data_IF_755198819487
#
_entry.id   IF_755198819487
#
_cell.length_a   1.000
_cell.length_b   1.000
_cell.length_c   1.000
_cell.angle_alpha   90.00
_cell.angle_beta   90.00
_cell.angle_gamma   90.00
#
_symmetry.space_group_name_H-M   'P 1'
#
loop_
_entity.id
_entity.type
_entity.pdbx_description
1 polymer ?
#
# COMPACT_ATOMS: atom_id res chain seq x y z
N UNK A 1 20.15 -27.87 84.39
CA UNK A 1 19.54 -28.36 83.02
C UNK A 1 18.75 -27.85 82.29
N UNK A 2 18.11 -27.10 82.71
CA UNK A 2 16.56 -25.99 82.26
C UNK A 2 17.46 -25.17 81.15
N UNK A 3 18.16 -24.64 80.93
CA UNK A 3 18.83 -23.58 80.70
C UNK A 3 19.24 -23.59 79.03
N UNK A 4 19.89 -24.66 78.95
CA UNK A 4 20.39 -24.89 77.25
C UNK A 4 19.39 -25.42 76.93
N UNK A 5 18.10 -26.11 76.99
CA UNK A 5 16.92 -25.92 76.37
C UNK A 5 16.09 -24.69 75.92
N UNK A 6 16.18 -23.84 76.73
CA UNK A 6 15.04 -22.20 76.66
C UNK A 6 16.21 -21.72 75.58
N UNK A 7 17.08 -21.60 75.41
CA UNK A 7 18.19 -21.03 74.25
C UNK A 7 17.94 -21.67 73.19
N UNK A 8 17.82 -22.76 73.07
CA UNK A 8 17.60 -23.66 72.13
C UNK A 8 16.63 -23.66 71.13
N UNK A 9 15.24 -23.50 72.08
CA UNK A 9 14.11 -23.28 71.39
C UNK A 9 13.80 -21.59 71.02
N UNK A 10 14.19 -20.66 71.41
CA UNK A 10 14.06 -19.66 71.25
C UNK A 10 15.36 -19.26 69.49
N UNK A 11 16.26 -19.88 69.36
CA UNK A 11 17.24 -19.99 68.05
C UNK A 11 15.62 -20.25 67.25
N UNK A 12 15.45 -21.50 67.37
CA UNK A 12 14.33 -22.57 66.55
C UNK A 12 13.05 -21.37 66.02
N UNK A 13 12.31 -20.38 67.63
CA UNK A 13 11.40 -19.31 66.90
C UNK A 13 12.19 -18.30 66.45
N UNK A 14 13.29 -17.67 66.14
CA UNK A 14 14.06 -17.10 65.25
C UNK A 14 14.14 -17.18 63.92
N UNK A 15 14.39 -18.38 63.29
CA UNK A 15 14.39 -18.72 62.31
C UNK A 15 13.27 -19.35 61.41
N UNK A 16 12.35 -18.86 62.13
CA UNK A 16 11.27 -19.11 61.17
C UNK A 16 10.45 -18.02 60.66
N UNK A 17 11.27 -16.64 60.75
CA UNK A 17 10.41 -15.00 60.49
C UNK A 17 11.75 -14.47 59.41
N UNK A 18 12.50 -15.47 58.65
CA UNK A 18 12.74 -14.83 57.80
C UNK A 18 12.31 -15.37 55.96
N UNK A 19 11.03 -14.24 55.76
CA UNK A 19 10.36 -14.03 55.21
C UNK A 19 11.04 -14.03 53.89
N UNK A 20 10.64 -14.82 52.77
CA UNK A 20 11.18 -14.80 51.54
C UNK A 20 10.39 -13.69 50.65
N UNK A 21 11.26 -12.99 50.38
CA UNK A 21 11.24 -11.86 49.50
C UNK A 21 11.55 -12.86 47.87
N UNK A 22 10.52 -13.43 47.32
CA UNK A 22 10.49 -13.98 46.47
C UNK A 22 10.22 -12.93 45.36
N UNK A 23 10.54 -12.03 44.78
CA UNK A 23 10.31 -11.31 43.05
C UNK A 23 9.45 -12.31 42.61
N UNK A 24 7.97 -11.50 42.35
CA UNK A 24 6.45 -12.20 41.97
C UNK A 24 7.42 -11.88 40.27
N UNK A 25 8.25 -12.76 39.64
CA UNK A 25 7.86 -13.35 37.95
C UNK A 25 6.70 -14.15 37.67
N UNK A 26 5.53 -13.68 38.06
CA UNK A 26 4.13 -14.48 38.46
C UNK A 26 3.88 -14.89 36.44
N UNK A 27 4.64 -15.80 35.74
CA UNK A 27 4.90 -15.87 34.22
C UNK A 27 4.09 -17.71 34.79
N UNK A 28 3.13 -17.72 35.69
CA UNK A 28 2.18 -19.06 35.91
C UNK A 28 2.37 -19.68 34.65
N UNK A 29 2.80 -21.08 34.53
CA UNK A 29 2.18 -22.04 33.11
C UNK A 29 1.19 -22.78 33.84
N UNK A 30 0.29 -22.31 33.89
CA UNK A 30 -1.04 -23.19 33.79
C UNK A 30 -1.05 -24.33 33.14
N UNK A 31 -1.01 -25.21 34.05
CA UNK A 31 -1.25 -26.98 33.14
C UNK A 31 -2.51 -27.10 32.47
N UNK A 32 -3.14 -26.70 31.00
CA UNK A 32 -4.06 -26.66 30.76
C UNK A 32 -5.47 -27.93 30.91
N UNK A 33 -6.43 -27.10 31.20
CA UNK A 33 -7.13 -28.15 32.03
C UNK A 33 -7.57 -29.31 31.00
N UNK A 34 -8.33 -30.59 30.94
CA UNK A 34 -8.78 -31.14 30.31
C UNK A 34 -9.76 -30.56 29.21
N UNK A 35 -10.79 -29.76 29.63
CA UNK A 35 -11.33 -28.91 29.15
C UNK A 35 -10.85 -28.25 27.86
N UNK A 36 -9.72 -27.42 28.43
CA UNK A 36 -9.11 -27.24 27.24
C UNK A 36 -8.49 -27.53 26.06
N UNK A 37 -7.80 -29.16 26.43
CA UNK A 37 -7.60 -29.68 25.34
C UNK A 37 -8.93 -30.04 24.22
N UNK A 38 -10.21 -30.10 24.61
CA UNK A 38 -11.10 -30.41 23.27
C UNK A 38 -11.77 -29.00 22.71
N UNK A 39 -10.66 -28.05 22.89
CA UNK A 39 -10.84 -26.59 21.75
C UNK A 39 -9.98 -26.97 20.66
N UNK A 40 -9.29 -28.05 20.09
CA UNK A 40 -8.84 -28.21 19.21
C UNK A 40 -9.33 -28.15 17.70
N UNK A 41 -10.41 -27.68 17.79
CA UNK A 41 -11.23 -27.65 16.22
C UNK A 41 -11.59 -26.13 16.28
N UNK A 42 -10.91 -25.13 15.59
CA UNK A 42 -11.11 -24.07 15.50
C UNK A 42 -9.98 -22.82 15.01
N UNK A 43 -9.43 -22.86 13.80
CA UNK A 43 -8.39 -22.11 13.61
C UNK A 43 -7.41 -21.33 14.86
N UNK A 44 -7.25 -19.98 14.06
CA UNK A 44 -6.48 -19.13 14.99
C UNK A 44 -7.15 -18.04 15.67
N UNK A 45 -7.68 -18.33 16.96
CA UNK A 45 -8.55 -17.46 18.12
C UNK A 45 -7.43 -15.76 18.15
N UNK A 46 -8.20 -14.89 17.51
CA UNK A 46 -7.85 -13.38 17.82
C UNK A 46 -8.34 -12.74 19.27
N UNK A 47 -7.34 -12.46 19.97
CA UNK A 47 -7.86 -11.64 20.76
C UNK A 47 -7.82 -10.22 20.65
N UNK A 48 -8.75 -9.31 21.54
CA UNK A 48 -8.89 -7.97 21.56
C UNK A 48 -7.93 -7.15 21.56
N UNK A 49 -6.50 -7.74 22.48
CA UNK A 49 -5.03 -7.30 22.42
C UNK A 49 -4.88 -7.10 20.70
N UNK A 50 -4.49 -8.31 20.20
CA UNK A 50 -4.57 -8.46 18.72
C UNK A 50 -5.35 -7.92 17.40
N UNK A 51 -6.60 -7.63 17.53
CA UNK A 51 -7.61 -7.20 17.16
C UNK A 51 -7.10 -5.30 16.99
N UNK A 52 -6.79 -4.83 18.27
CA UNK A 52 -6.48 -3.12 18.68
C UNK A 52 -5.44 -3.30 18.33
N UNK A 53 -4.51 -4.16 18.17
CA UNK A 53 -2.51 -3.76 17.68
C UNK A 53 -3.02 -3.43 16.02
N UNK A 54 -3.71 -4.24 14.94
CA UNK A 54 -4.19 -4.15 13.64
C UNK A 54 -5.01 -3.27 13.56
N UNK A 55 -5.91 -2.51 14.07
CA UNK A 55 -7.17 -1.58 14.39
C UNK A 55 -5.71 -0.23 13.88
N UNK A 56 -6.17 0.08 12.10
CA UNK A 56 -5.70 1.19 11.96
C UNK A 56 -5.86 2.66 12.58
N UNK A 57 -4.98 3.61 13.15
CA UNK A 57 -5.71 5.06 13.04
C UNK A 57 -5.29 5.81 12.70
N UNK A 58 -6.46 6.11 11.77
CA UNK A 58 -6.21 6.82 10.16
C UNK A 58 -5.54 8.44 10.95
N UNK A 59 -4.50 8.98 10.39
CA UNK A 59 -4.39 10.12 10.73
C UNK A 59 -5.25 11.24 10.90
N UNK A 60 -4.78 12.38 11.78
CA UNK A 60 -5.98 13.38 11.69
C UNK A 60 -5.50 14.19 10.15
N UNK A 61 -6.49 14.86 9.94
CA UNK A 61 -6.59 15.12 8.75
C UNK A 61 -5.38 16.81 8.66
N UNK A 62 -5.60 17.11 9.43
CA UNK A 62 -4.55 18.32 9.90
C UNK A 62 -3.14 17.85 9.51
N UNK A 63 -2.66 16.77 10.10
CA UNK A 63 -1.28 16.36 9.92
C UNK A 63 -1.25 15.94 8.55
N UNK A 64 -2.16 15.46 7.75
CA UNK A 64 -1.89 15.10 5.79
C UNK A 64 -1.71 16.83 5.36
N UNK A 65 -0.61 16.29 4.55
CA UNK A 65 -0.72 17.62 3.57
C UNK A 65 -1.25 17.59 2.56
N UNK A 66 -1.31 15.91 2.08
CA UNK A 66 -1.93 15.16 0.51
C UNK A 66 -2.36 13.51 0.68
N UNK A 67 -3.52 13.73 0.11
CA UNK A 67 -3.92 12.44 0.00
C UNK A 67 -4.90 11.87 -1.07
N UNK A 68 -4.39 11.19 -1.47
CA UNK A 68 -5.20 10.49 -2.81
C UNK A 68 -5.28 9.16 -2.54
N UNK A 69 -6.80 8.79 -2.98
CA UNK A 69 -7.47 7.49 -3.13
C UNK A 69 -7.31 6.59 -4.30
N UNK A 70 -7.09 5.63 -4.59
CA UNK A 70 -6.43 4.88 -5.98
C UNK A 70 -7.30 3.21 -5.80
N UNK A 71 -7.75 3.04 -6.95
CA UNK A 71 -8.93 1.90 -6.97
C UNK A 71 -6.89 0.50 -7.99
N UNK A 72 -6.76 -0.30 -7.70
CA UNK A 72 -6.04 -0.84 -8.36
C UNK A 72 -6.31 -2.10 -8.74
N UNK A 73 -6.01 -2.53 -9.86
CA UNK A 73 -6.72 -4.49 -9.77
C UNK A 73 -5.35 -5.05 -9.91
N UNK A 74 -5.45 -6.20 -9.41
CA UNK A 74 -4.05 -7.01 -8.78
C UNK A 74 -4.62 -8.06 -10.07
N UNK A 75 -3.81 -8.60 -10.95
CA UNK A 75 -3.77 -9.66 -11.69
C UNK A 75 -2.91 -10.89 -11.13
N UNK A 76 -3.51 -11.96 -10.92
CA UNK A 76 -2.80 -12.91 -10.16
C UNK A 76 -2.05 -13.95 -11.13
N UNK A 77 -2.28 -13.86 -12.29
CA UNK A 77 -1.71 -14.27 -13.41
C UNK A 77 -0.24 -13.62 -13.49
N UNK A 78 0.28 -12.46 -12.25
CA UNK A 78 1.49 -11.49 -12.70
C UNK A 78 2.59 -12.56 -11.54
N UNK A 79 3.86 -12.72 -11.88
CA UNK A 79 4.64 -13.60 -10.71
C UNK A 79 4.67 -12.42 -9.46
N UNK A 80 4.77 -11.04 -9.42
CA UNK A 80 4.28 -10.97 -8.27
C UNK A 80 3.59 -10.61 -7.39
N UNK A 81 2.58 -11.13 -8.10
CA UNK A 81 0.73 -11.40 -7.29
C UNK A 81 0.70 -12.96 -7.22
N UNK A 82 1.33 -13.59 -7.76
CA UNK A 82 1.83 -15.48 -7.29
C UNK A 82 1.25 -15.71 -5.97
N UNK A 83 1.93 -15.12 -5.20
CA UNK A 83 1.78 -15.78 -3.18
C UNK A 83 0.36 -15.39 -2.91
N UNK A 84 -0.36 -14.86 -3.33
CA UNK A 84 -1.78 -14.46 -3.12
C UNK A 84 -2.98 -15.47 -3.48
N UNK A 85 -2.48 -16.37 -4.72
CA UNK A 85 -2.96 -17.17 -5.60
C UNK A 85 -2.68 -19.01 -4.89
N UNK A 86 -1.32 -19.11 -4.58
CA UNK A 86 -0.87 -20.01 -4.59
C UNK A 86 -1.07 -20.58 -2.84
N UNK A 87 -1.53 -21.55 -2.10
CA UNK A 87 -1.48 -23.02 -2.79
C UNK A 87 -2.57 -23.00 -3.30
N UNK A 88 -3.48 -23.54 -4.77
CA UNK A 88 -4.48 -23.84 -5.35
C UNK A 88 -5.35 -24.37 -4.43
N UNK A 89 -5.22 -25.83 -3.92
CA UNK A 89 -5.74 -26.17 -2.79
C UNK A 89 -5.06 -26.25 -1.52
N UNK A 90 -5.60 -26.91 -0.22
CA UNK A 90 -5.42 -26.67 1.04
C UNK A 90 -4.32 -27.59 1.45
N UNK A 91 -3.34 -26.55 1.36
CA UNK A 91 -1.63 -27.97 1.88
C UNK A 91 -0.87 -27.46 2.87
N UNK A 92 -0.91 -28.12 4.26
CA UNK A 92 -0.50 -28.38 5.10
C UNK A 92 -0.80 -26.72 6.07
N UNK A 93 -1.96 -26.83 5.80
CA UNK A 93 -2.88 -25.66 6.69
C UNK A 93 -2.34 -23.84 5.88
N UNK A 94 -1.71 -24.20 4.83
CA UNK A 94 -1.78 -22.82 4.22
C UNK A 94 -2.71 -22.93 3.18
N UNK A 95 -3.36 -21.82 3.24
CA UNK A 95 -4.57 -21.72 2.26
C UNK A 95 -4.47 -20.02 1.38
N UNK A 96 -4.68 -20.13 0.34
CA UNK A 96 -4.72 -18.73 -0.62
C UNK A 96 -5.67 -17.46 -0.20
N UNK A 97 -5.59 -16.72 -0.83
CA UNK A 97 -6.20 -15.10 0.15
C UNK A 97 -7.61 -15.76 -0.03
N UNK A 98 -8.24 -16.03 -1.40
CA UNK A 98 -9.36 -16.00 -1.25
C UNK A 98 -10.28 -17.38 -0.36
N UNK A 99 -9.82 -18.45 -0.17
CA UNK A 99 -10.34 -18.91 0.87
C UNK A 99 -10.06 -18.49 2.36
N UNK A 100 -9.64 -18.06 2.53
CA UNK A 100 -8.97 -17.26 4.51
C UNK A 100 -10.29 -16.17 3.77
N UNK A 101 -10.27 -15.46 3.32
CA UNK A 101 -11.14 -14.18 3.25
C UNK A 101 -12.64 -14.86 2.87
N UNK A 102 -12.98 -15.51 1.89
CA UNK A 102 -14.32 -16.35 1.91
C UNK A 102 -14.92 -16.92 2.99
N UNK A 103 -13.86 -18.11 4.30
CA UNK A 103 -14.03 -18.46 5.29
C UNK A 103 -14.21 -17.47 6.30
N UNK A 104 -13.71 -16.33 6.23
CA UNK A 104 -14.07 -15.27 7.42
C UNK A 104 -15.13 -14.54 7.75
N UNK A 105 -15.53 -14.73 5.89
CA UNK A 105 -16.75 -13.97 5.88
C UNK A 105 -17.87 -14.83 5.87
N UNK A 106 -17.98 -16.23 6.02
CA UNK A 106 -19.21 -17.15 5.73
C UNK A 106 -19.19 -17.35 7.87
N UNK A 107 -18.04 -17.34 8.14
CA UNK A 107 -18.18 -18.03 9.65
C UNK A 107 -18.77 -16.77 10.06
N UNK A 108 -18.85 -15.43 9.39
CA UNK A 108 -19.51 -13.90 10.13
C UNK A 108 -18.57 -13.57 11.22
N UNK A 109 -17.17 -13.43 11.07
CA UNK A 109 -15.53 -13.28 11.93
C UNK A 109 -15.96 -11.89 11.06
N UNK A 110 -16.09 -11.38 9.89
CA UNK A 110 -15.41 -10.10 9.35
C UNK A 110 -16.83 -10.08 8.31
N UNK A 111 -17.53 -8.46 8.29
CA UNK A 111 -18.25 -7.86 7.59
C UNK A 111 -17.80 -7.93 6.01
N UNK A 112 -18.71 -8.43 5.05
CA UNK A 112 -18.21 -7.73 3.75
C UNK A 112 -19.24 -7.12 2.99
N UNK A 113 -18.98 -6.25 2.87
CA UNK A 113 -19.56 -4.96 1.77
C UNK A 113 -19.77 -5.51 0.45
N UNK A 114 -21.21 -4.67 -0.02
CA UNK A 114 -21.94 -4.89 -1.65
C UNK A 114 -20.46 -3.80 -2.50
N UNK A 115 -20.54 -4.44 -4.02
CA UNK A 115 -19.72 -3.93 -4.69
C UNK A 115 -20.67 -2.91 -5.30
N UNK A 116 -20.64 -1.55 -5.27
CA UNK A 116 -21.58 -0.64 -5.94
C UNK A 116 -20.34 0.23 -7.39
N UNK A 117 -21.17 -0.11 -8.59
CA UNK A 117 -20.80 0.61 -9.69
C UNK A 117 -20.41 1.59 -9.39
N UNK A 118 -21.22 2.81 -8.02
CA UNK A 118 -21.07 3.91 -7.67
C UNK A 118 -20.12 4.23 -7.29
N UNK A 119 -19.89 4.72 -5.56
CA UNK A 119 -19.10 4.79 -4.86
C UNK A 119 -19.03 3.78 -3.74
N UNK A 120 -18.26 3.13 -3.27
CA UNK A 120 -18.02 2.41 -2.19
C UNK A 120 -18.61 2.80 -0.91
N UNK A 121 -19.30 2.20 -0.17
CA UNK A 121 -19.80 2.53 1.30
C UNK A 121 -19.33 1.23 1.89
N UNK A 122 -18.70 1.42 3.08
CA UNK A 122 -18.63 0.70 3.78
C UNK A 122 -19.62 0.71 5.47
N UNK A 123 -20.80 1.09 4.88
CA UNK A 123 -21.65 0.82 5.95
C UNK A 123 -22.57 -0.06 6.46
N UNK A 124 -23.36 -0.25 7.45
CA UNK A 124 -23.74 -1.42 7.71
C UNK A 124 -25.02 -1.61 6.79
N UNK A 125 -25.60 -0.42 6.43
CA UNK A 125 -26.71 -0.49 5.14
C UNK A 125 -26.25 -1.61 4.13
N UNK A 126 -25.06 -1.47 3.70
CA UNK A 126 -24.45 -1.87 2.55
C UNK A 126 -23.85 -3.17 3.16
N UNK A 127 -24.45 -3.50 3.99
CA UNK A 127 -23.65 -4.82 4.41
C UNK A 127 -24.22 -6.13 3.83
N UNK A 128 -23.56 -7.16 3.29
CA UNK A 128 -23.82 -8.46 2.60
C UNK A 128 -24.70 -9.23 3.36
N UNK A 129 -25.62 -9.97 3.02
CA UNK A 129 -25.89 -11.24 3.68
C UNK A 129 -25.52 -12.38 3.02
N UNK A 130 -24.96 -13.16 3.63
CA UNK A 130 -23.71 -14.24 3.42
C UNK A 130 -24.79 -15.32 2.64
N UNK A 131 -25.97 -15.92 2.82
CA UNK A 131 -26.99 -16.22 2.27
C UNK A 131 -26.86 -16.17 0.72
N UNK A 132 -27.22 -14.42 0.46
CA UNK A 132 -27.78 -13.82 -0.51
C UNK A 132 -26.46 -13.89 -1.68
N UNK A 133 -24.63 -13.62 -0.90
CA UNK A 133 -23.64 -14.03 -1.39
C UNK A 133 -23.51 -15.49 -2.37
N UNK A 134 -23.85 -16.22 -1.23
CA UNK A 134 -23.32 -17.15 -1.55
C UNK A 134 -24.11 -18.18 -2.75
N UNK A 135 -25.30 -17.31 -3.31
CA UNK A 135 -26.30 -17.76 -4.23
C UNK A 135 -26.01 -17.15 -5.71
N UNK A 136 -25.65 -15.77 -5.71
CA UNK A 136 -25.29 -14.79 -6.46
C UNK A 136 -24.38 -15.08 -6.84
N UNK A 137 -23.66 -15.94 -6.72
CA UNK A 137 -22.09 -16.26 -6.77
C UNK A 137 -21.84 -17.68 -7.20
N UNK A 138 -23.10 -18.45 -7.38
CA UNK A 138 -23.23 -20.18 -7.70
C UNK A 138 -22.42 -21.18 -6.85
N UNK A 139 -21.77 -20.04 -5.71
CA UNK A 139 -21.05 -21.42 -4.44
C UNK A 139 -22.15 -21.87 -3.68
N UNK A 140 -21.72 -23.01 -3.61
CA UNK A 140 -22.15 -24.07 -3.08
C UNK A 140 -21.86 -24.05 -1.74
N UNK A 141 -22.94 -24.27 -0.85
CA UNK A 141 -23.03 -24.20 0.46
C UNK A 141 -24.19 -25.17 1.50
N UNK A 142 -23.42 -25.57 2.50
CA UNK A 142 -24.66 -26.35 3.94
C UNK A 142 -24.66 -25.55 4.94
N UNK A 143 -26.49 -26.11 5.37
CA UNK A 143 -26.01 -25.50 6.53
C UNK A 143 -25.40 -26.03 7.58
N UNK A 144 -24.80 -24.96 8.77
CA UNK A 144 -23.83 -25.65 9.66
C UNK A 144 -24.37 -26.19 10.51
N UNK A 145 -23.93 -27.31 11.38
CA UNK A 145 -24.30 -27.49 12.93
C UNK A 145 -24.72 -25.91 13.42
N UNK A 146 -25.80 -25.64 13.97
CA UNK A 146 -26.13 -24.74 14.63
C UNK A 146 -26.73 -23.78 14.22
N UNK A 147 -26.79 -23.44 12.90
CA UNK A 147 -27.64 -22.47 11.91
C UNK A 147 -28.83 -22.62 12.90
N UNK A 148 -29.04 -21.29 12.87
CA UNK A 148 -30.60 -21.05 13.67
C UNK A 148 -31.21 -19.74 12.38
N UNK A 149 -32.32 -19.49 11.60
CA UNK A 149 -32.84 -18.56 11.28
C UNK A 149 -32.23 -17.00 11.37
N UNK A 150 -32.52 -16.70 12.72
CA UNK A 150 -31.75 -15.37 13.34
C UNK A 150 -29.93 -15.47 12.75
N UNK A 151 -29.06 -16.47 12.79
CA UNK A 151 -27.53 -16.59 12.78
C UNK A 151 -27.67 -17.51 11.40
N UNK A 152 -27.68 -17.44 10.13
CA UNK A 152 -27.25 -18.85 9.63
C UNK A 152 -25.82 -18.51 9.55
N UNK A 153 -25.57 -19.75 9.64
CA UNK A 153 -24.40 -20.44 9.74
C UNK A 153 -23.98 -21.23 8.22
N UNK A 154 -22.64 -21.28 7.55
CA UNK A 154 -22.87 -21.94 6.06
C UNK A 154 -21.53 -22.67 6.66
N UNK A 155 -21.63 -24.18 6.09
CA UNK A 155 -20.03 -24.69 6.01
C UNK A 155 -19.98 -25.23 4.23
N UNK A 156 -18.77 -24.74 3.86
CA UNK A 156 -18.34 -24.63 2.28
C UNK A 156 -17.38 -26.31 2.45
N UNK A 157 -17.55 -26.86 1.09
CA UNK A 157 -16.59 -28.45 1.49
C UNK A 157 -15.30 -27.52 0.37
N UNK A 158 -14.69 -27.93 0.41
CA UNK A 158 -13.50 -27.71 -0.39
C UNK A 158 -13.81 -27.74 -1.71
N UNK A 159 -14.00 -28.32 -2.25
CA UNK A 159 -14.40 -28.27 -3.41
C UNK A 159 -15.08 -27.66 -4.33
N UNK A 160 -16.15 -26.99 -3.66
CA UNK A 160 -17.11 -26.04 -3.88
C UNK A 160 -16.31 -24.33 -4.02
N UNK A 161 -15.29 -24.19 -3.19
CA UNK A 161 -14.81 -22.83 -3.19
C UNK A 161 -14.32 -22.97 -4.93
N UNK A 162 -14.67 -21.55 -5.52
CA UNK A 162 -14.33 -21.55 -7.20
C UNK A 162 -12.94 -21.06 -7.03
N UNK A 163 -11.85 -21.18 -6.52
CA UNK A 163 -10.33 -20.75 -6.17
C UNK A 163 -9.96 -20.75 -7.95
N UNK A 164 -10.17 -21.12 -8.48
CA UNK A 164 -9.70 -21.34 -9.79
C UNK A 164 -9.88 -20.14 -10.69
N UNK A 165 -11.10 -19.68 -10.14
CA UNK A 165 -12.08 -18.56 -11.27
C UNK A 165 -11.51 -17.74 -10.54
N UNK A 166 -10.99 -17.05 -9.22
CA UNK A 166 -10.47 -15.80 -8.66
C UNK A 166 -9.00 -15.77 -9.46
N UNK A 167 -9.28 -15.18 -10.26
CA UNK A 167 -7.72 -14.43 -10.76
C UNK A 167 -7.43 -12.80 -11.11
N UNK A 168 -8.39 -12.12 -10.43
CA UNK A 168 -8.69 -11.04 -10.12
C UNK A 168 -8.32 -10.37 -8.40
N UNK A 169 -8.09 -9.17 -8.63
CA UNK A 169 -8.40 -8.26 -6.85
C UNK A 169 -8.53 -6.93 -7.41
N UNK A 170 -9.57 -6.39 -6.85
CA UNK A 170 -10.18 -4.93 -6.87
C UNK A 170 -9.15 -4.67 -5.18
N UNK A 171 -8.23 -3.53 -5.55
CA UNK A 171 -7.71 -2.86 -3.74
C UNK A 171 -7.83 -1.42 -4.20
N UNK A 172 -8.33 -1.00 -3.08
CA UNK A 172 -8.52 0.43 -2.83
C UNK A 172 -7.18 0.65 -1.88
N UNK A 173 -6.56 1.58 -2.74
CA UNK A 173 -4.91 2.20 -1.65
C UNK A 173 -5.27 3.89 -1.47
N UNK A 174 -4.84 3.90 0.17
CA UNK A 174 -4.77 5.33 0.42
C UNK A 174 -3.37 6.21 0.18
N UNK A 175 -2.99 6.59 -0.41
CA UNK A 175 -1.52 7.60 -0.09
C UNK A 175 -1.85 8.40 0.38
N UNK A 176 -1.04 8.60 1.29
CA UNK A 176 -1.16 9.80 2.25
C UNK A 176 0.42 10.34 2.60
N UNK A 177 0.45 11.61 2.61
CA UNK A 177 1.96 12.23 3.12
C UNK A 177 1.30 12.70 4.50
N UNK A 178 1.65 11.99 5.01
CA UNK A 178 2.06 12.62 6.82
C UNK A 178 3.01 14.03 7.14
N UNK A 179 2.83 15.16 7.32
CA UNK A 179 3.74 15.85 7.96
C UNK A 179 4.42 15.97 8.88
N UNK A 180 4.35 15.18 10.01
CA UNK A 180 5.07 14.50 11.14
C UNK A 180 6.27 13.52 10.80
N UNK A 181 6.00 12.46 10.03
CA UNK A 181 7.16 11.54 9.61
C UNK A 181 7.26 11.96 8.16
N UNK A 182 7.20 13.35 7.70
CA UNK A 182 7.68 13.50 6.23
C UNK A 182 8.02 12.58 5.13
N UNK A 183 6.78 11.38 5.25
CA UNK A 183 7.15 10.45 4.85
C UNK A 183 5.47 10.11 3.83
N UNK A 184 6.04 9.27 2.62
CA UNK A 184 4.95 8.58 1.84
C UNK A 184 4.51 7.89 2.62
N UNK A 185 2.61 7.45 3.28
CA UNK A 185 2.59 6.15 3.43
C UNK A 185 1.75 5.61 2.27
N UNK A 186 1.77 4.22 1.84
CA UNK A 186 0.55 3.43 0.98
C UNK A 186 0.01 2.57 2.31
N UNK A 187 -1.51 2.79 2.36
CA UNK A 187 -2.51 1.96 2.71
C UNK A 187 -3.77 0.90 2.09
N UNK A 188 -3.66 0.11 2.34
CA UNK A 188 -4.82 -0.84 2.17
C UNK A 188 -5.87 -0.73 2.65
N UNK A 189 -6.98 0.01 1.89
CA UNK A 189 -8.16 0.05 2.62
C UNK A 189 -9.09 -0.97 2.75
N UNK A 190 -9.52 -1.77 1.49
CA UNK A 190 -10.15 -2.33 1.02
C UNK A 190 -10.01 -3.58 0.08
N UNK A 191 -10.12 -4.84 0.59
CA UNK A 191 -10.01 -5.92 -0.81
C UNK A 191 -11.55 -6.16 -1.20
N UNK A 192 -11.20 -6.83 -2.86
CA UNK A 192 -12.41 -7.04 -3.25
C UNK A 192 -11.81 -8.03 -3.90
N UNK A 193 -12.39 -9.78 -3.85
CA UNK A 193 -12.08 -10.68 -5.05
C UNK A 193 -13.28 -10.46 -5.97
N UNK A 194 -12.54 -10.91 -7.40
CA UNK A 194 -12.76 -10.65 -8.85
C UNK A 194 -13.11 -12.00 -9.50
N UNK A 195 -13.73 -12.72 -9.62
CA UNK A 195 -14.34 -13.90 -10.28
C UNK A 195 -14.40 -13.77 -12.23
N UNK A 196 -13.82 -14.47 -12.22
CA UNK A 196 -13.73 -14.41 -14.23
C UNK A 196 -14.32 -15.32 -14.39
N UNK A 197 -15.71 -15.19 -15.05
CA UNK A 197 -15.93 -16.46 -16.47
C UNK A 197 -15.51 -16.25 -17.42
N UNK A 198 -15.11 -17.11 -17.81
CA UNK A 198 -14.78 -17.40 -19.78
C UNK A 198 -16.91 -17.34 -19.97
N UNK A 199 -16.65 -16.39 -20.97
CA UNK A 199 -18.13 -16.17 -21.58
C UNK A 199 -17.98 -17.08 -22.96
N UNK A 200 -18.71 -17.45 -23.12
CA UNK A 200 -18.67 -18.76 -24.40
C UNK A 200 -18.98 -17.58 -26.26
N UNK A 201 -18.73 -16.43 -25.91
CA UNK A 201 -17.60 -15.88 -27.13
C UNK A 201 -16.15 -15.72 -26.90
N UNK A 202 -15.47 -16.08 -26.03
CA UNK A 202 -14.01 -16.15 -25.55
C UNK A 202 -13.60 -15.06 -24.99
N UNK A 203 -14.64 -14.27 -24.62
CA UNK A 203 -14.10 -12.96 -23.69
C UNK A 203 -14.35 -13.44 -21.93
N UNK A 204 -13.32 -12.64 -21.43
CA UNK A 204 -13.26 -13.00 -19.98
C UNK A 204 -13.99 -12.05 -19.49
N UNK A 205 -15.05 -12.41 -19.01
CA UNK A 205 -16.45 -11.54 -17.74
C UNK A 205 -15.78 -11.03 -16.39
N UNK A 206 -15.76 -9.97 -16.15
CA UNK A 206 -15.15 -10.15 -14.41
C UNK A 206 -16.46 -9.81 -13.54
N UNK A 207 -16.41 -10.39 -13.02
CA UNK A 207 -17.57 -10.00 -11.69
C UNK A 207 -17.20 -10.01 -10.65
N UNK A 208 -16.90 -8.84 -9.82
CA UNK A 208 -16.29 -8.04 -8.64
C UNK A 208 -17.46 -8.80 -7.39
N UNK A 209 -17.15 -9.12 -6.66
CA UNK A 209 -17.82 -10.14 -5.52
C UNK A 209 -18.40 -9.01 -4.38
N UNK A 210 -17.41 -9.36 -3.60
CA UNK A 210 -17.66 -7.50 -2.02
C UNK A 210 -16.32 -7.35 -1.57
N UNK A 211 -16.67 -6.02 -0.98
CA UNK A 211 -15.43 -5.45 -0.57
C UNK A 211 -15.22 -5.90 1.35
N UNK A 212 -14.11 -6.07 1.39
CA UNK A 212 -13.36 -6.63 2.69
C UNK A 212 -12.83 -5.62 3.42
N UNK A 213 -13.08 -4.89 4.49
CA UNK A 213 -12.04 -3.95 5.03
C UNK A 213 -10.90 -4.29 5.52
N UNK A 214 -9.28 -4.03 4.69
CA UNK A 214 -8.48 -4.90 5.17
C UNK A 214 -7.96 -4.78 6.52
N UNK A 215 -8.46 -3.65 7.81
CA UNK A 215 -8.19 -3.97 8.86
C UNK A 215 -8.19 -5.14 9.94
N UNK A 216 -9.86 -5.42 9.35
CA UNK A 216 -10.35 -7.06 9.87
C UNK A 216 -9.89 -8.06 9.37
N UNK A 217 -9.37 -8.08 8.40
CA UNK A 217 -8.55 -9.15 7.84
C UNK A 217 -6.92 -9.64 8.39
N UNK A 218 -6.22 -7.89 8.57
CA UNK A 218 -4.78 -8.09 9.06
C UNK A 218 -4.22 -9.17 10.14
N UNK A 219 -5.39 -9.30 11.41
CA UNK A 219 -4.89 -10.59 12.60
C UNK A 219 -4.54 -11.79 11.69
N UNK A 220 -5.75 -11.83 10.94
CA UNK A 220 -5.68 -13.21 10.47
C UNK A 220 -4.39 -13.28 9.11
N UNK A 221 -4.31 -12.68 8.24
CA UNK A 221 -3.33 -12.34 7.12
C UNK A 221 -2.04 -12.57 7.76
N UNK A 222 -1.58 -11.69 8.86
CA UNK A 222 -0.48 -11.68 9.76
C UNK A 222 0.20 -13.10 10.19
N UNK A 223 -1.00 -13.82 10.21
CA UNK A 223 -0.42 -15.03 10.68
C UNK A 223 0.00 -16.78 9.77
N UNK A 224 -0.84 -15.72 8.60
CA UNK A 224 -0.17 -17.21 7.22
C UNK A 224 1.01 -16.30 6.47
N UNK A 225 2.10 -17.41 6.61
CA UNK A 225 3.32 -16.61 6.26
C UNK A 225 2.81 -17.38 4.57
N UNK A 226 3.81 -16.71 3.92
CA UNK A 226 3.89 -17.11 2.20
C UNK A 226 5.46 -16.49 1.96
N UNK A 227 5.57 -17.48 0.94
CA UNK A 227 7.34 -17.20 0.23
C UNK A 227 6.57 -15.95 -1.04
N UNK A 228 7.71 -15.60 -1.34
CA UNK A 228 7.61 -13.97 -2.42
C UNK A 228 8.36 -14.21 -3.59
N UNK A 229 9.32 -15.43 -3.47
CA UNK A 229 10.15 -15.30 -4.32
C UNK A 229 11.05 -16.54 -4.56
N UNK A 230 10.91 -16.88 -5.92
CA UNK A 230 11.31 -18.50 -5.89
C UNK A 230 13.00 -18.84 -5.39
N UNK A 231 13.71 -17.92 -5.92
CA UNK A 231 14.92 -17.63 -5.41
C UNK A 231 15.50 -17.73 -3.31
N UNK A 232 14.58 -17.47 -2.96
CA UNK A 232 14.12 -17.57 -1.32
C UNK A 232 12.61 -17.92 -1.00
N UNK A 233 12.69 -19.80 -0.65
CA UNK A 233 11.54 -19.83 -0.68
C UNK A 233 11.35 -19.78 1.27
N UNK A 234 12.22 -19.28 1.95
CA UNK A 234 11.89 -19.44 3.12
C UNK A 234 11.02 -18.14 3.69
N UNK A 235 10.04 -18.12 3.98
CA UNK A 235 8.53 -18.03 4.47
C UNK A 235 8.67 -16.60 5.50
N UNK A 236 9.37 -15.86 5.46
CA UNK A 236 9.86 -14.67 6.10
C UNK A 236 9.06 -14.03 6.25
N UNK A 237 8.03 -13.42 5.34
CA UNK A 237 6.89 -12.48 5.30
C UNK A 237 5.53 -13.11 5.64
N UNK A 238 4.38 -12.56 6.13
CA UNK A 238 3.26 -12.83 6.03
C UNK A 238 2.10 -12.19 4.95
N UNK A 239 1.59 -12.38 4.52
CA UNK A 239 0.38 -12.10 3.60
C UNK A 239 0.17 -10.33 4.12
N UNK A 240 -0.02 -10.15 5.36
CA UNK A 240 0.14 -8.40 6.13
C UNK A 240 1.21 -7.40 5.45
N UNK A 241 2.17 -8.33 5.87
CA UNK A 241 3.62 -7.68 5.12
C UNK A 241 3.82 -7.60 3.90
N UNK A 242 3.17 -8.34 2.56
CA UNK A 242 2.88 -8.07 1.47
C UNK A 242 2.60 -6.98 1.24
N UNK A 243 1.02 -6.76 1.91
CA UNK A 243 -0.36 -5.48 1.37
C UNK A 243 0.94 -4.22 2.01
N UNK A 244 1.42 -4.53 3.01
CA UNK A 244 1.97 -3.23 4.29
C UNK A 244 3.30 -2.72 3.30
N UNK A 245 4.13 -3.61 2.89
CA UNK A 245 5.63 -3.14 2.41
C UNK A 245 4.98 -2.88 0.37
N UNK A 246 3.62 -3.11 0.11
CA UNK A 246 3.72 -2.81 -1.38
C UNK A 246 4.20 -3.53 -2.14
N UNK A 247 4.48 -5.42 -1.72
CA UNK A 247 5.26 -5.86 -2.82
C UNK A 247 4.30 -6.46 -3.96
N UNK A 248 3.31 -5.99 -3.82
CA UNK A 248 1.77 -6.20 -4.79
C UNK A 248 2.13 -4.91 -6.44
N UNK A 249 1.58 -5.56 -7.46
CA UNK A 249 2.06 -4.74 -9.03
C UNK A 249 0.11 -4.89 -9.42
N UNK A 250 -0.44 -3.42 -9.62
CA UNK A 250 -1.26 -3.31 -10.45
C UNK A 250 -1.77 -2.24 -11.15
N UNK A 251 -2.60 -2.16 -12.36
CA UNK A 251 -2.87 -1.28 -13.07
C UNK A 251 -4.10 -0.48 -12.43
N UNK A 252 -4.02 0.49 -12.36
CA UNK A 252 -4.95 1.43 -12.09
C UNK A 252 -6.11 1.45 -12.86
N UNK A 253 -6.97 1.34 -12.32
CA UNK A 253 -8.64 1.18 -13.03
C UNK A 253 -9.50 2.28 -12.78
N UNK A 254 -8.95 2.85 -11.48
CA UNK A 254 -9.94 4.33 -11.23
C UNK A 254 -9.45 4.76 -10.32
N UNK A 255 -9.59 6.02 -10.05
CA UNK A 255 -9.50 6.92 -8.87
C UNK A 255 -10.23 7.07 -8.05
N UNK A 256 -9.91 7.96 -7.18
CA UNK A 256 -11.20 9.17 -6.31
C UNK A 256 -11.12 10.77 -7.29
N UNK A 257 -11.90 10.82 -8.00
CA UNK A 257 -12.13 11.52 -8.96
C UNK A 257 -13.55 12.21 -8.75
N UNK A 258 -13.61 13.82 -9.05
CA UNK A 258 -15.53 13.92 -8.65
C UNK A 258 -16.18 13.34 -9.58
N UNK A 259 -16.27 13.06 -10.55
CA UNK A 259 -17.30 12.38 -11.63
C UNK A 259 -17.36 11.00 -11.23
N UNK A 260 -16.45 10.15 -10.52
CA UNK A 260 -16.28 8.79 -10.19
C UNK A 260 -16.14 8.64 -11.42
N UNK A 261 -15.52 8.06 -12.45
CA UNK A 261 -15.23 7.43 -13.85
C UNK A 261 -14.22 6.69 -13.50
N UNK A 262 -14.76 5.96 -13.70
CA UNK A 262 -13.16 4.97 -14.08
C UNK A 262 -11.92 5.37 -15.53
N UNK A 263 -10.93 4.70 -14.81
CA UNK A 263 -9.54 5.58 -16.17
C UNK A 263 -10.12 5.34 -17.49
N UNK A 264 -10.93 3.84 -18.00
CA UNK A 264 -11.40 3.28 -19.28
C UNK A 264 -12.44 4.47 -19.66
N UNK A 265 -13.49 5.04 -18.99
CA UNK A 265 -14.67 5.90 -19.07
C UNK A 265 -13.75 6.99 -19.46
N UNK A 266 -12.71 7.64 -18.82
CA UNK A 266 -11.83 9.13 -18.94
C UNK A 266 -10.71 9.25 -19.84
N UNK A 267 -10.32 8.02 -20.04
CA UNK A 267 -9.42 7.87 -21.00
C UNK A 267 -9.78 6.55 -22.06
N UNK A 268 -10.71 6.78 -23.02
CA UNK A 268 -11.06 5.62 -24.13
C UNK A 268 -9.87 4.65 -24.62
N UNK A 269 -9.30 5.36 -25.34
CA UNK A 269 -7.91 5.02 -26.12
C UNK A 269 -6.88 4.18 -25.32
N UNK A 270 -6.54 3.03 -25.48
CA UNK A 270 -5.57 2.13 -24.83
C UNK A 270 -4.07 2.80 -24.02
N UNK A 271 -3.22 3.26 -25.67
CA UNK A 271 -2.15 4.17 -24.82
C UNK A 271 -2.72 5.43 -23.95
N UNK A 272 -3.44 5.73 -24.46
CA UNK A 272 -3.53 7.36 -23.54
C UNK A 272 -3.76 7.12 -22.26
N UNK A 273 -4.80 6.20 -21.66
CA UNK A 273 -4.93 5.21 -20.75
C UNK A 273 -3.40 4.39 -19.69
N UNK A 274 -2.64 4.02 -20.66
CA UNK A 274 -1.47 3.41 -20.20
C UNK A 274 -0.67 4.76 -19.51
N UNK A 275 -0.22 5.72 -20.10
CA UNK A 275 -0.02 6.51 -20.03
C UNK A 275 -0.55 7.57 -18.84
N UNK A 276 -1.43 7.87 -18.53
CA UNK A 276 -2.59 8.88 -17.80
C UNK A 276 -2.33 7.27 -15.97
N UNK A 277 -1.89 6.60 -16.29
CA UNK A 277 -1.89 5.23 -15.29
C UNK A 277 -0.28 5.43 -14.92
N UNK A 278 0.35 5.38 -15.75
CA UNK A 278 1.59 5.44 -15.46
C UNK A 278 2.34 6.89 -14.77
N UNK A 279 1.37 7.88 -15.49
CA UNK A 279 1.59 9.18 -14.78
C UNK A 279 1.30 9.25 -13.90
N UNK A 280 0.24 9.00 -13.48
CA UNK A 280 -0.44 8.93 -12.02
C UNK A 280 1.01 8.04 -10.99
N UNK A 281 1.26 6.86 -10.93
CA UNK A 281 2.09 6.38 -10.70
C UNK A 281 3.16 6.56 -10.29
N UNK A 282 4.06 7.18 -11.14
CA UNK A 282 5.45 8.31 -11.06
C UNK A 282 4.85 9.34 -10.35
N UNK A 283 3.95 9.66 -10.15
CA UNK A 283 3.43 11.19 -9.20
C UNK A 283 3.28 10.90 -8.17
N UNK A 284 3.25 9.86 -7.70
CA UNK A 284 2.49 8.73 -5.76
C UNK A 284 4.40 8.69 -5.63
N UNK A 285 4.88 7.88 -6.58
CA UNK A 285 6.32 7.49 -6.16
C UNK A 285 7.03 8.40 -5.75
N UNK A 286 6.71 9.64 -6.60
CA UNK A 286 8.22 10.77 -6.76
C UNK A 286 7.20 11.93 -5.47
N UNK A 287 6.28 11.88 -5.27
CA UNK A 287 5.93 13.46 -4.33
C UNK A 287 6.72 13.60 -3.35
N UNK A 288 7.27 12.98 -2.35
CA UNK A 288 8.06 13.40 -1.53
C UNK A 288 9.82 13.94 -2.18
N UNK A 289 9.83 13.49 -3.45
CA UNK A 289 11.08 14.06 -3.76
C UNK A 289 11.37 15.22 -4.26
N UNK A 290 10.59 16.16 -4.28
CA UNK A 290 10.74 17.37 -5.08
C UNK A 290 10.55 18.47 -3.38
N UNK A 291 10.21 17.74 -2.14
CA UNK A 291 9.71 18.64 -1.15
C UNK A 291 11.18 18.82 -0.34
N UNK A 292 12.33 18.31 -0.55
CA UNK A 292 13.48 18.90 -0.28
C UNK A 292 14.53 18.81 -0.97
N UNK A 293 15.54 19.73 -0.27
CA UNK A 293 16.22 20.19 -1.13
C UNK A 293 17.80 19.15 -1.17
N UNK A 294 18.07 19.24 -3.06
CA UNK A 294 18.54 18.38 -3.01
C UNK A 294 20.07 18.26 -2.31
N UNK A 295 20.59 17.42 -2.29
CA UNK A 295 22.32 17.57 -1.40
C UNK A 295 23.08 17.62 -3.04
N UNK A 296 24.07 18.29 -2.48
CA UNK A 296 24.87 19.24 -3.19
C UNK A 296 25.58 17.90 -4.53
N UNK A 297 25.65 16.59 -4.55
CA UNK A 297 25.84 15.53 -5.48
C UNK A 297 24.54 14.96 -5.90
N UNK A 298 23.58 15.25 -5.42
CA UNK A 298 22.16 14.99 -6.43
C UNK A 298 21.94 16.50 -7.23
N UNK A 299 22.48 17.72 -7.00
CA UNK A 299 22.22 18.84 -7.39
C UNK A 299 23.19 19.22 -8.76
N UNK A 300 24.51 18.82 -8.63
CA UNK A 300 25.70 18.04 -9.44
C UNK A 300 25.02 17.07 -10.62
N UNK A 301 24.52 16.55 -10.48
CA UNK A 301 23.85 15.25 -11.16
C UNK A 301 22.72 15.48 -11.89
N UNK A 302 21.99 16.10 -11.32
CA UNK A 302 20.35 17.17 -11.91
C UNK A 302 21.24 17.76 -12.76
N UNK A 303 22.19 18.86 -12.54
CA UNK A 303 22.69 20.05 -13.35
C UNK A 303 23.55 19.13 -14.82
N UNK A 304 24.39 18.03 -14.40
CA UNK A 304 25.01 17.47 -15.64
C UNK A 304 23.52 17.13 -16.25
N UNK A 305 22.33 16.34 -16.16
CA UNK A 305 21.60 15.67 -16.74
C UNK A 305 21.32 16.34 -17.56
N UNK A 306 20.69 17.71 -16.99
CA UNK A 306 20.24 18.73 -17.74
C UNK A 306 20.97 18.72 -18.78
N UNK A 307 22.03 19.40 -18.49
CA UNK A 307 23.18 20.02 -19.75
C UNK A 307 23.41 19.05 -20.92
N UNK A 308 23.27 17.22 -20.23
CA UNK A 308 23.29 16.10 -21.44
C UNK A 308 21.70 16.44 -22.33
N UNK A 309 20.99 16.75 -21.68
CA UNK A 309 19.51 16.50 -22.47
C UNK A 309 19.32 18.11 -23.39
N UNK A 310 19.91 19.39 -23.29
CA UNK A 310 19.54 20.34 -23.66
C UNK A 310 21.30 19.89 -24.86
N UNK A 311 22.55 19.59 -25.19
CA UNK A 311 23.01 19.01 -25.90
C UNK A 311 22.67 18.18 -26.81
N UNK A 312 21.76 17.02 -26.01
CA UNK A 312 20.81 16.18 -27.20
C UNK A 312 19.53 16.93 -28.22
N UNK A 313 19.47 17.78 -27.15
CA UNK A 313 17.59 18.63 -27.92
C UNK A 313 18.90 19.32 -29.36
N UNK A 314 20.08 19.92 -28.75
CA UNK A 314 20.98 20.66 -29.68
C UNK A 314 21.25 19.86 -30.86
N UNK A 315 21.19 18.98 -30.52
CA UNK A 315 21.80 18.28 -32.06
C UNK A 315 20.87 17.87 -32.76
N UNK A 316 19.11 17.70 -32.15
CA UNK A 316 18.07 17.67 -33.05
C UNK A 316 17.38 18.43 -33.61
N UNK A 317 17.75 19.85 -33.41
CA UNK A 317 17.78 21.06 -33.55
C UNK A 317 18.39 21.32 -34.93
N UNK A 318 19.31 21.24 -35.38
CA UNK A 318 20.32 21.12 -36.14
C UNK A 318 20.12 20.46 -37.49
N UNK A 319 19.11 19.52 -37.57
CA UNK A 319 19.03 17.98 -38.42
C UNK A 319 17.49 18.62 -39.38
N UNK A 320 17.51 20.11 -39.63
CA UNK A 320 16.19 20.18 -41.08
C UNK A 320 16.80 20.04 -42.48
N UNK A 321 16.44 19.17 -43.12
CA UNK A 321 17.36 18.98 -44.39
C UNK A 321 16.31 20.30 -44.96
N UNK A 322 17.50 20.95 -45.61
CA UNK A 322 17.88 21.80 -46.98
C UNK A 322 16.09 21.65 -47.67
N UNK A 323 15.44 22.78 -47.68
CA UNK A 323 14.35 22.40 -48.79
C UNK A 323 14.96 23.34 -49.81
N UNK A 324 14.80 22.80 -50.99
CA UNK A 324 15.38 23.54 -52.09
C UNK A 324 14.29 24.40 -53.03
N UNK A 325 15.02 26.11 -52.97
CA UNK A 325 14.44 26.84 -53.80
C UNK A 325 13.90 26.75 -55.06
N UNK A 326 12.84 27.18 -55.58
CA UNK A 326 12.93 26.90 -56.49
C UNK A 326 11.61 28.70 -56.99
N UNK A 327 12.43 28.95 -57.60
CA UNK A 327 12.10 30.37 -58.12
C UNK A 327 11.04 30.02 -59.43
N UNK A 328 9.99 30.52 -59.15
CA UNK A 328 9.00 31.39 -60.64
C UNK A 328 8.31 32.64 -60.30
N UNK A 329 7.97 33.42 -60.97
CA UNK A 329 7.82 34.72 -61.12
C UNK A 329 5.97 35.11 -60.76
N UNK A 330 6.17 36.57 -60.48
CA UNK A 330 4.79 37.49 -61.16
C UNK A 330 3.26 37.38 -60.70
N UNK A 331 2.92 38.38 -59.93
CA UNK A 331 1.92 39.62 -60.10
C UNK A 331 1.29 40.01 -58.93
N UNK A 332 1.34 41.65 -59.40
CA UNK A 332 1.31 42.99 -58.82
C UNK A 332 0.09 43.03 -58.22
N UNK A 333 -0.12 43.83 -57.01
CA UNK A 333 -1.07 44.93 -56.38
C UNK A 333 -0.74 45.74 -55.38
N UNK A 334 -1.55 46.61 -54.96
CA UNK A 334 -0.91 48.07 -54.70
C UNK A 334 -1.07 48.37 -53.00
N UNK A 335 -0.43 49.28 -52.67
CA UNK A 335 -0.65 49.78 -50.78
C UNK A 335 -1.34 50.83 -51.34
N UNK A 336 -1.83 51.69 -50.43
CA UNK A 336 -0.74 52.58 -49.85
C UNK A 336 -1.39 52.98 -48.37
N UNK A 337 -0.21 53.56 -47.18
CA UNK A 337 0.06 54.69 -46.74
C UNK A 337 0.80 54.37 -45.82
N UNK A 338 2.03 54.88 -44.66
CA UNK A 338 2.71 56.58 -44.85
C UNK A 338 3.86 56.41 -44.81
N UNK A 339 4.73 57.38 -45.10
CA UNK A 339 5.83 57.67 -44.57
C UNK A 339 7.23 57.05 -43.69
N UNK A 340 7.93 57.54 -44.66
CA UNK A 340 9.90 57.57 -44.19
C UNK A 340 10.61 58.25 -43.29
N UNK A 341 11.30 58.17 -42.27
CA UNK A 341 12.66 58.51 -42.23
C UNK A 341 13.99 58.07 -42.16
N UNK A 342 15.04 58.59 -42.72
CA UNK A 342 16.01 57.69 -42.77
C UNK A 342 17.05 57.21 -41.91
N UNK A 343 17.75 56.45 -41.82
CA UNK A 343 19.19 55.90 -41.85
C UNK A 343 20.53 56.19 -40.31
N UNK A 344 20.69 55.89 -40.21
CA UNK A 344 21.73 55.61 -39.86
C UNK A 344 22.64 53.59 -39.15
N UNK A 345 23.49 53.40 -40.19
CA UNK A 345 24.49 52.02 -39.77
C UNK A 345 25.08 52.34 -38.49
N UNK A 346 25.50 51.37 -37.57
CA UNK A 346 26.59 51.65 -36.46
C UNK A 346 26.55 50.04 -36.47
N UNK A 347 27.94 49.47 -36.88
CA UNK A 347 28.37 48.13 -36.21
C UNK A 347 28.92 48.12 -34.98
N UNK A 348 29.08 46.47 -33.88
CA UNK A 348 29.85 46.70 -32.64
C UNK A 348 28.94 46.91 -31.99
N UNK A 349 28.86 45.75 -30.56
CA UNK A 349 29.71 44.59 -30.02
C UNK A 349 28.85 43.81 -29.47
N UNK A 350 29.48 42.57 -29.21
CA UNK A 350 29.39 41.11 -28.52
C UNK A 350 29.40 41.98 -27.04
N UNK A 351 28.05 41.75 -26.42
CA UNK A 351 28.12 42.00 -24.91
C UNK A 351 28.13 40.73 -23.97
N UNK A 352 29.43 40.33 -23.60
CA UNK A 352 29.51 38.89 -22.97
C UNK A 352 29.21 39.08 -21.31
N UNK A 353 27.81 38.31 -21.54
CA UNK A 353 27.29 37.76 -20.06
C UNK A 353 27.92 37.63 -19.11
N UNK A 354 28.44 38.51 -17.88
CA UNK A 354 28.86 38.27 -16.68
C UNK A 354 28.83 37.28 -15.88
N UNK A 355 29.51 35.95 -15.39
CA UNK A 355 29.78 35.05 -14.31
C UNK A 355 29.59 35.79 -13.41
N UNK A 356 29.05 35.36 -12.17
CA UNK A 356 28.83 35.87 -10.56
C UNK A 356 30.68 35.07 -10.18
N UNK A 357 31.59 36.32 -9.52
CA UNK A 357 32.50 35.49 -8.63
C UNK A 357 31.68 35.58 -7.22
N UNK A 358 31.61 34.21 -7.03
CA UNK A 358 31.88 33.86 -5.32
C UNK A 358 33.11 34.14 -5.08
N UNK A 359 33.59 34.58 -4.09
CA UNK A 359 34.72 34.56 -3.25
C UNK A 359 35.12 33.69 -2.42
N UNK A 360 36.14 33.23 -3.24
CA UNK A 360 36.56 31.85 -1.84
C UNK A 360 37.41 33.00 -0.50
N UNK A 361 36.91 33.00 0.80
CA UNK A 361 37.43 33.14 2.07
C UNK A 361 37.59 31.96 2.88
N UNK A 362 38.97 31.26 2.96
CA UNK A 362 39.25 30.30 3.58
C UNK A 362 40.02 31.62 5.27
N UNK A 363 39.20 31.18 6.11
CA UNK A 363 39.84 31.24 7.21
C UNK A 363 39.29 29.85 8.17
N UNK A 364 40.55 29.39 8.49
CA UNK A 364 40.36 28.20 9.36
C UNK A 364 40.47 28.83 10.90
N UNK A 365 39.48 28.67 11.91
CA UNK A 365 39.75 28.97 13.36
C UNK A 365 39.47 27.48 14.18
N UNK A 366 40.18 27.22 14.97
CA UNK A 366 39.95 25.88 15.70
C UNK A 366 38.93 26.54 17.14
N UNK A 367 38.43 25.42 17.56
CA UNK A 367 38.05 25.03 19.54
C UNK A 367 36.71 25.37 19.80
N UNK A 368 35.94 24.90 20.32
CA UNK A 368 35.74 25.29 21.33
C UNK A 368 34.11 24.10 21.40
N UNK A 369 34.79 22.70 22.39
CA UNK A 369 33.61 22.00 22.56
C UNK A 369 32.89 22.00 24.18
N UNK A 370 31.41 22.26 24.43
CA UNK A 370 30.91 23.13 25.61
C UNK A 370 29.49 22.37 25.23
N UNK A 371 29.08 21.07 25.86
CA UNK A 371 29.11 20.98 27.43
C UNK A 371 27.66 20.49 27.55
N UNK A 372 26.48 19.18 27.76
CA UNK A 372 25.47 19.25 27.96
C UNK A 372 25.32 19.31 29.39
N UNK A 373 24.60 20.31 29.59
CA UNK A 373 23.10 20.52 31.43
C UNK A 373 22.26 19.85 31.21
N UNK A 374 22.06 18.60 31.60
CA UNK A 374 21.01 18.34 32.54
C UNK A 374 20.26 19.12 33.28
N UNK A 375 18.99 19.32 33.18
CA UNK A 375 18.13 19.97 34.29
C UNK A 375 16.92 18.88 34.98
N UNK A 376 17.55 18.08 35.57
CA UNK A 376 16.34 17.26 35.91
C UNK A 376 15.80 18.87 37.07
N UNK A 377 14.44 18.84 37.53
CA UNK A 377 13.47 18.78 38.45
C UNK A 377 12.04 18.35 38.42
#
# INVERSE_FOLDING_TARGET
>A
MTLNKTILTIILLLSGLSLHAQVENAGGVRKRSEKEKKGVQGGPVISDRMQGFFETKEPHDADLSYMRQIYRQLDLTQPENSPLYFPEDVIDGQENLFRIILRLVVDGKIPAYEYLDGREMFTDQYKVNVADMLQRFDIYAQEAKGSTEKNPRFVIEEADVPTTQVLNYYIIEKWEFDRRSNRMKTRVEALCPVLNRSGDFGGEAKYPMFWVKFDALRPYLAQQYVFLSDDNNLAQHSIDDYFNLTMYKGDIYKTRNLRNLSMAQMFPDEDDRKRAQDSIDNRLRNYGKNLWVPDREEYLAMREKEDAKKSKQGIAADTIPERTIVEAESVSEEKPSSAARAKKRATKKRSSTKKPKVSSSSSSNSGAAKSVRRRKK
#
